data_IF_416101666869
#
_entry.id   IF_416101666869
#
_cell.length_a   1.000
_cell.length_b   1.000
_cell.length_c   1.000
_cell.angle_alpha   90.00
_cell.angle_beta   90.00
_cell.angle_gamma   90.00
#
_symmetry.space_group_name_H-M   'P 1'
#
loop_
_entity.id
_entity.type
_entity.pdbx_description
1 polymer ?
#
# COMPACT_ATOMS: atom_id res chain seq x y z
N UNK A 1 59.01 13.86 53.20
CA UNK A 1 58.04 15.39 52.99
C UNK A 1 58.39 15.74 51.90
N UNK A 2 57.77 15.59 50.78
CA UNK A 2 56.68 15.93 50.32
C UNK A 2 56.90 17.45 50.01
N UNK A 3 56.79 18.01 48.69
CA UNK A 3 56.09 17.54 47.15
C UNK A 3 56.49 18.12 46.16
N UNK A 4 56.14 17.22 45.31
CA UNK A 4 56.17 17.64 43.63
C UNK A 4 55.07 19.09 43.06
N UNK A 5 55.19 19.39 42.84
CA UNK A 5 54.73 19.45 41.13
C UNK A 5 53.11 20.58 40.51
N UNK A 6 53.55 21.52 39.74
CA UNK A 6 53.03 22.01 38.76
C UNK A 6 51.79 21.35 38.26
N UNK A 7 50.81 21.75 38.42
CA UNK A 7 49.30 21.81 37.78
C UNK A 7 49.25 22.91 36.44
N UNK A 8 49.18 22.54 35.43
CA UNK A 8 48.94 23.26 33.89
C UNK A 8 47.54 22.81 34.26
N UNK A 9 46.17 23.62 33.67
CA UNK A 9 45.01 23.07 33.24
C UNK A 9 45.49 22.58 31.82
N UNK A 10 44.87 21.26 31.33
CA UNK A 10 44.90 21.07 29.63
C UNK A 10 43.27 21.19 29.83
N UNK A 11 43.25 22.55 28.84
CA UNK A 11 41.68 21.83 28.03
C UNK A 11 41.81 21.44 27.26
N UNK A 12 40.89 20.42 27.11
CA UNK A 12 40.35 18.88 26.50
C UNK A 12 39.12 19.86 25.59
N UNK A 13 39.66 20.08 24.29
CA UNK A 13 38.49 20.68 23.03
C UNK A 13 38.36 18.94 22.97
N UNK A 14 36.65 19.00 23.10
CA UNK A 14 36.12 17.44 22.43
C UNK A 14 35.63 18.16 21.07
N UNK A 15 36.35 17.22 19.85
CA UNK A 15 35.79 17.83 19.03
C UNK A 15 34.87 17.26 18.69
N UNK A 16 33.26 17.32 18.70
CA UNK A 16 31.42 16.81 18.53
C UNK A 16 31.49 16.39 17.28
N UNK A 17 32.62 15.84 16.30
CA UNK A 17 31.76 15.28 14.90
C UNK A 17 30.78 15.03 15.00
N UNK A 18 29.64 16.07 14.41
CA UNK A 18 28.34 15.55 14.56
C UNK A 18 28.55 14.52 13.70
N UNK A 19 27.83 13.47 13.55
CA UNK A 19 27.48 12.32 12.49
C UNK A 19 25.62 12.91 12.14
N UNK A 20 26.19 13.20 11.02
CA UNK A 20 24.84 13.61 10.12
C UNK A 20 24.08 12.19 10.32
N UNK A 21 23.24 12.19 11.35
CA UNK A 21 22.45 10.78 10.54
C UNK A 21 21.63 10.67 9.28
N UNK A 22 21.72 10.09 8.39
CA UNK A 22 21.13 10.44 6.80
C UNK A 22 19.86 9.66 7.04
N UNK A 23 18.93 10.80 7.69
CA UNK A 23 17.06 10.34 7.36
C UNK A 23 17.06 9.09 6.39
N UNK A 24 16.79 8.17 6.29
CA UNK A 24 17.00 7.16 5.84
C UNK A 24 15.40 7.63 4.31
N UNK A 25 15.64 7.71 3.11
CA UNK A 25 15.02 8.06 2.42
C UNK A 25 13.92 7.71 2.46
N UNK A 26 12.60 9.14 2.60
CA UNK A 26 10.95 8.80 2.59
C UNK A 26 10.87 7.97 1.56
N UNK A 27 9.84 6.72 1.61
CA UNK A 27 9.21 6.12 -0.01
C UNK A 27 8.37 6.94 0.17
N UNK A 28 8.19 7.36 -1.37
CA UNK A 28 6.99 8.48 -1.70
C UNK A 28 6.11 7.56 -2.78
N UNK A 29 6.82 6.49 -3.07
CA UNK A 29 6.26 5.33 -3.97
C UNK A 29 6.36 3.99 -3.22
N UNK A 30 5.30 3.02 -4.37
CA UNK A 30 5.19 1.46 -4.25
C UNK A 30 4.78 0.71 -5.36
N UNK A 31 5.33 -0.02 -5.68
CA UNK A 31 4.91 -0.86 -7.18
C UNK A 31 3.85 -1.54 -6.09
N UNK A 32 2.49 -2.04 -7.08
CA UNK A 32 1.37 -2.44 -6.89
C UNK A 32 1.09 -3.20 -7.86
N UNK A 33 -0.20 -4.42 -7.26
CA UNK A 33 -0.41 -4.71 -8.13
C UNK A 33 -2.03 -5.32 -7.78
N UNK A 34 -2.95 -4.72 -8.73
CA UNK A 34 -4.21 -5.20 -8.32
C UNK A 34 -4.53 -5.86 -10.31
N UNK A 35 -5.06 -7.12 -10.40
CA UNK A 35 -5.50 -7.54 -12.09
C UNK A 35 -7.15 -6.64 -12.14
N UNK A 36 -6.90 -6.20 -13.64
CA UNK A 36 -7.54 -5.47 -14.36
C UNK A 36 -7.36 -3.67 -13.83
N UNK A 37 -6.50 -3.42 -13.70
CA UNK A 37 -5.70 -2.24 -13.13
C UNK A 37 -4.59 -1.53 -13.62
N UNK A 38 -4.72 -0.89 -14.74
CA UNK A 38 -3.43 -0.14 -15.24
C UNK A 38 -2.94 0.49 -14.40
N UNK A 39 -1.37 1.34 -14.88
CA UNK A 39 -0.76 2.68 -15.00
C UNK A 39 -2.10 3.41 -15.15
N UNK A 40 -2.84 3.88 -15.36
CA UNK A 40 -3.51 4.98 -15.27
C UNK A 40 -4.64 5.14 -14.23
N UNK A 41 -5.08 3.91 -13.94
CA UNK A 41 -6.05 3.31 -12.49
C UNK A 41 -5.54 3.88 -11.63
N UNK A 42 -3.75 3.87 -11.37
CA UNK A 42 -3.42 3.67 -9.97
C UNK A 42 -2.72 5.31 -9.90
N UNK A 43 -2.96 6.22 -11.18
CA UNK A 43 -2.45 7.34 -11.18
C UNK A 43 -3.79 8.39 -10.20
N UNK A 44 -4.84 7.69 -10.23
CA UNK A 44 -5.93 8.67 -9.60
C UNK A 44 -5.93 8.80 -8.08
N UNK A 45 -5.28 7.22 -7.61
CA UNK A 45 -5.69 7.45 -6.58
C UNK A 45 -4.24 7.58 -5.26
N UNK A 46 -4.83 7.82 -3.83
CA UNK A 46 -3.24 7.95 -3.45
C UNK A 46 -2.96 6.44 -2.15
N UNK A 47 -2.06 6.58 -1.99
CA UNK A 47 -2.14 5.10 -0.65
C UNK A 47 -0.93 5.56 0.80
N UNK A 48 -1.30 5.04 1.94
CA UNK A 48 -0.62 5.06 3.07
C UNK A 48 -0.11 4.41 3.72
N UNK A 49 0.78 3.62 4.17
CA UNK A 49 1.18 2.30 5.06
C UNK A 49 0.91 2.65 6.25
N UNK A 50 -0.25 1.79 6.65
CA UNK A 50 -0.84 1.53 7.76
C UNK A 50 -0.37 0.58 8.69
N UNK A 51 0.55 -0.01 8.13
CA UNK A 51 1.22 -1.35 8.99
C UNK A 51 2.00 -2.12 8.03
N UNK A 52 3.49 -2.38 8.86
CA UNK A 52 4.42 -3.14 8.14
C UNK A 52 5.27 -4.21 9.30
N UNK A 53 4.95 -5.51 8.85
CA UNK A 53 5.42 -6.50 9.27
C UNK A 53 6.93 -6.71 8.79
N UNK A 54 7.73 -6.61 9.31
CA UNK A 54 9.11 -6.79 8.34
C UNK A 54 9.39 -8.50 8.77
N UNK A 55 8.75 -9.14 9.82
CA UNK A 55 9.50 -10.68 9.46
C UNK A 55 8.64 -11.59 8.49
N UNK A 56 7.95 -10.96 8.51
CA UNK A 56 6.40 -11.61 7.42
C UNK A 56 6.45 -10.88 5.59
N UNK A 57 7.70 -9.86 6.05
CA UNK A 57 7.78 -8.89 4.79
C UNK A 57 6.48 -8.48 4.01
N UNK A 58 6.12 -7.94 4.42
CA UNK A 58 4.10 -7.78 4.13
C UNK A 58 4.59 -6.25 4.19
N UNK A 59 3.52 -5.08 3.53
CA UNK A 59 3.43 -3.99 4.04
C UNK A 59 1.71 -3.97 3.35
N UNK A 60 0.97 -3.12 4.63
CA UNK A 60 -0.32 -2.93 4.48
C UNK A 60 -0.88 -1.42 4.21
N UNK A 61 -1.31 -1.36 2.87
CA UNK A 61 -1.72 0.24 2.64
C UNK A 61 -3.50 -0.16 2.72
N UNK A 62 -3.29 1.29 3.44
CA UNK A 62 -5.35 1.73 2.81
C UNK A 62 -4.55 2.78 1.30
N UNK A 63 -5.78 2.70 0.54
CA UNK A 63 -5.70 3.58 -0.73
C UNK A 63 -6.93 4.14 -0.79
N UNK A 64 -6.82 5.36 -1.43
CA UNK A 64 -8.13 6.45 -1.03
C UNK A 64 -7.98 7.07 -2.17
N UNK A 65 -9.48 7.96 -2.66
CA UNK A 65 -8.98 8.91 -3.53
C UNK A 65 -8.54 10.28 -2.54
N UNK A 66 -7.45 11.26 -3.78
CA UNK A 66 -6.96 12.61 -2.86
C UNK A 66 -7.94 13.45 -3.08
N UNK A 67 -8.38 13.79 -2.24
CA UNK A 67 -9.49 15.30 -1.72
C UNK A 67 -8.26 16.64 -2.25
N UNK A 68 -7.97 16.70 -3.24
CA UNK A 68 -6.83 17.85 -4.16
C UNK A 68 -7.62 19.26 -2.95
N UNK A 69 -8.76 19.88 -2.91
CA UNK A 69 -8.92 21.07 -1.97
C UNK A 69 -10.21 20.98 -0.91
N UNK A 70 -10.61 19.80 -0.57
CA UNK A 70 -11.89 19.83 0.38
C UNK A 70 -12.85 19.98 -0.16
N UNK A 71 -13.49 19.56 -1.44
CA UNK A 71 -14.25 19.78 -1.92
C UNK A 71 -14.17 18.29 -3.55
N UNK A 72 -15.34 17.74 -3.00
CA UNK A 72 -15.74 16.61 -3.97
C UNK A 72 -14.83 16.08 -4.73
N UNK A 73 -14.19 15.02 -3.77
CA UNK A 73 -13.26 13.84 -4.71
C UNK A 73 -13.40 14.15 -5.81
N UNK A 74 -12.27 13.71 -7.20
CA UNK A 74 -12.47 13.43 -8.49
C UNK A 74 -12.85 12.23 -8.46
N UNK A 75 -13.83 11.65 -8.91
CA UNK A 75 -14.16 10.63 -9.42
C UNK A 75 -12.85 9.23 -9.68
N UNK A 76 -12.32 8.79 -8.74
CA UNK A 76 -11.17 8.17 -8.84
C UNK A 76 -11.92 6.13 -9.25
N UNK A 77 -12.40 6.44 -10.38
CA UNK A 77 -13.68 5.17 -10.43
C UNK A 77 -12.20 3.63 -10.56
N UNK A 78 -11.65 3.47 -9.81
CA UNK A 78 -11.38 2.59 -9.69
C UNK A 78 -12.35 2.02 -8.84
N UNK A 79 -13.02 0.56 -8.50
CA UNK A 79 -14.06 -0.41 -8.46
C UNK A 79 -14.16 -0.82 -6.65
N UNK A 80 -13.52 0.66 -6.29
CA UNK A 80 -13.18 0.88 -5.05
C UNK A 80 -14.10 2.24 -4.41
N UNK A 81 -15.06 1.79 -4.61
CA UNK A 81 -16.18 2.79 -3.87
C UNK A 81 -16.28 2.22 -2.38
N UNK A 82 -15.85 1.57 -1.74
CA UNK A 82 -15.75 0.93 -0.01
C UNK A 82 -14.38 1.12 0.79
N UNK A 83 -14.47 1.20 1.47
CA UNK A 83 -13.01 1.25 2.25
C UNK A 83 -12.38 0.27 1.39
N UNK A 84 -10.85 0.15 1.49
CA UNK A 84 -10.28 -1.33 1.45
C UNK A 84 -9.31 -0.87 1.85
N UNK A 85 -8.25 -2.59 2.19
CA UNK A 85 -7.12 -2.62 2.24
C UNK A 85 -6.40 -3.38 1.61
N UNK A 86 -5.43 -3.17 0.86
CA UNK A 86 -4.26 -4.07 -0.11
C UNK A 86 -3.11 -3.90 0.86
N UNK A 87 -2.54 -5.42 0.90
CA UNK A 87 -1.31 -6.00 1.53
C UNK A 87 -0.46 -6.58 0.80
N UNK A 88 0.15 -5.98 0.78
CA UNK A 88 1.45 -6.47 -0.37
C UNK A 88 2.11 -7.58 0.06
N UNK A 89 2.95 -8.83 -0.18
CA UNK A 89 3.57 -9.28 0.63
C UNK A 89 4.45 -9.99 -0.06
N UNK A 90 5.91 -11.16 0.33
CA UNK A 90 6.46 -11.80 -0.77
C UNK A 90 5.91 -12.78 -1.60
N UNK A 91 5.66 -12.27 -3.20
CA UNK A 91 5.05 -12.94 -4.61
C UNK A 91 3.60 -12.99 -3.92
N UNK A 92 3.04 -12.29 -3.20
CA UNK A 92 1.53 -12.10 -2.56
C UNK A 92 1.13 -10.85 -2.65
N UNK A 93 -0.35 -10.77 -3.63
CA UNK A 93 -0.99 -9.47 -3.03
C UNK A 93 -2.27 -10.22 -2.45
N UNK A 94 -2.94 -9.42 -1.47
CA UNK A 94 -4.18 -9.65 -0.99
C UNK A 94 -5.36 -8.21 -0.68
N UNK A 95 -6.37 -8.29 -1.26
CA UNK A 95 -7.23 -7.42 -1.23
C UNK A 95 -8.74 -7.36 -0.40
N UNK A 96 -9.01 -6.76 0.33
CA UNK A 96 -10.48 -7.03 1.63
C UNK A 96 -11.01 -5.51 1.27
N UNK A 97 -12.04 -5.19 0.65
CA UNK A 97 -12.86 -4.16 1.28
C UNK A 97 -14.31 -4.95 1.45
N UNK A 98 -15.08 -4.22 2.52
CA UNK A 98 -16.47 -4.42 2.54
C UNK A 98 -17.17 -3.06 2.50
N UNK A 99 -18.13 -3.12 1.61
CA UNK A 99 -19.64 -1.63 2.13
C UNK A 99 -20.37 -2.56 2.89
N UNK A 100 -21.28 -2.40 4.08
CA UNK A 100 -21.97 -2.93 4.68
C UNK A 100 -23.56 -2.71 3.88
N UNK A 101 -23.83 -3.81 4.14
CA UNK A 101 -25.19 -4.11 3.52
C UNK A 101 -25.45 -3.53 1.60
N UNK A 102 -24.32 -3.95 1.32
CA UNK A 102 -24.56 -3.70 0.04
C UNK A 102 -23.61 -4.99 -0.64
N UNK A 103 -22.25 -5.11 -0.40
CA UNK A 103 -21.71 -6.08 -0.92
C UNK A 103 -20.23 -5.84 0.00
N UNK A 104 -19.25 -7.40 -0.55
CA UNK A 104 -17.78 -7.87 0.28
C UNK A 104 -17.02 -7.93 -0.96
N UNK A 105 -16.07 -7.73 -1.23
CA UNK A 105 -14.81 -8.57 -1.93
C UNK A 105 -13.65 -8.48 -1.55
N UNK A 106 -13.06 -9.98 -2.03
CA UNK A 106 -12.02 -10.65 -1.63
C UNK A 106 -11.16 -10.82 -2.76
N UNK A 107 -9.69 -10.70 -2.74
CA UNK A 107 -9.04 -11.11 -3.81
C UNK A 107 -7.38 -11.37 -3.36
N UNK A 108 -6.83 -12.51 -3.64
CA UNK A 108 -5.37 -12.95 -3.35
C UNK A 108 -4.90 -13.60 -4.37
N UNK A 109 -3.86 -12.93 -4.49
CA UNK A 109 -2.69 -13.08 -6.03
C UNK A 109 -1.39 -14.10 -5.67
N UNK A 110 -0.87 -14.35 -5.91
CA UNK A 110 0.20 -15.55 -5.77
C UNK A 110 1.10 -14.59 -6.99
N UNK A 111 1.70 -14.04 -7.01
CA UNK A 111 3.12 -13.38 -7.73
C UNK A 111 4.23 -14.27 -8.39
N UNK A 112 4.55 -14.13 -9.57
CA UNK A 112 6.12 -14.09 -10.10
C UNK A 112 6.49 -13.02 -10.73
N UNK A 113 7.50 -12.99 -9.30
CA UNK A 113 8.10 -11.07 -10.21
C UNK A 113 7.05 -10.32 -10.48
N UNK A 114 7.21 -9.59 -11.66
CA UNK A 114 6.57 -8.86 -12.54
C UNK A 114 5.95 -9.28 -13.79
N UNK A 115 6.05 -10.75 -14.10
CA UNK A 115 5.50 -10.94 -14.61
C UNK A 115 4.11 -11.95 -15.24
N UNK A 116 3.84 -12.68 -14.19
CA UNK A 116 2.72 -13.29 -13.45
C UNK A 116 2.14 -13.40 -12.25
N UNK A 117 0.92 -13.67 -12.51
CA UNK A 117 0.09 -13.46 -11.38
C UNK A 117 -1.11 -14.39 -11.53
N UNK A 118 -1.50 -15.28 -10.38
CA UNK A 118 -2.30 -16.37 -10.35
C UNK A 118 -3.23 -15.86 -9.23
N UNK A 119 -4.38 -15.73 -9.30
CA UNK A 119 -5.36 -14.74 -8.45
C UNK A 119 -6.87 -15.52 -8.48
N UNK A 120 -7.00 -15.39 -7.25
CA UNK A 120 -8.60 -15.92 -7.02
C UNK A 120 -9.65 -14.72 -6.70
N UNK A 121 -10.74 -14.52 -7.07
CA UNK A 121 -11.34 -13.69 -6.64
C UNK A 121 -12.73 -14.28 -5.94
N UNK A 122 -13.23 -13.24 -4.88
CA UNK A 122 -14.65 -13.80 -4.38
C UNK A 122 -15.62 -12.22 -4.05
N UNK A 123 -16.64 -12.08 -4.70
CA UNK A 123 -17.56 -11.14 -4.01
C UNK A 123 -18.72 -11.68 -3.69
N UNK A 124 -19.68 -11.05 -2.64
CA UNK A 124 -20.87 -11.38 -2.49
C UNK A 124 -21.93 -10.10 -2.60
N UNK A 125 -22.80 -10.14 -3.02
CA UNK A 125 -23.56 -8.97 -3.32
C UNK A 125 -25.28 -8.91 -2.65
N UNK A 126 -25.60 -7.74 -1.58
CA UNK A 126 -26.68 -8.15 -1.00
C UNK A 126 -27.77 -7.67 -1.85
N UNK A 127 -28.96 -7.74 -1.45
CA UNK A 127 -30.59 -8.18 -2.06
C UNK A 127 -30.29 -6.87 -2.57
N UNK A 128 -31.01 -6.19 -3.42
CA UNK A 128 -31.05 -5.22 -4.19
C UNK A 128 -29.32 -4.37 -5.05
N UNK A 129 -28.57 -4.94 -4.71
CA UNK A 129 -27.56 -4.07 -5.36
C UNK A 129 -27.04 -4.61 -6.78
N UNK A 130 -26.66 -4.08 -7.24
CA UNK A 130 -26.36 -4.08 -9.00
C UNK A 130 -25.60 -3.03 -9.09
N UNK A 131 -23.85 -4.29 -10.03
CA UNK A 131 -22.81 -3.24 -10.08
C UNK A 131 -22.68 -3.29 -11.20
N UNK A 132 -23.82 -3.28 -12.22
CA UNK A 132 -24.18 -3.34 -13.79
C UNK A 132 -23.84 -4.57 -14.49
N UNK A 133 -23.24 -5.96 -14.34
CA UNK A 133 -23.45 -7.22 -14.37
C UNK A 133 -23.54 -8.36 -13.58
N UNK A 134 -23.95 -7.95 -12.11
CA UNK A 134 -24.65 -9.08 -11.16
C UNK A 134 -25.54 -8.26 -10.62
N UNK A 135 -26.52 -8.63 -10.06
CA UNK A 135 -27.26 -8.46 -9.41
C UNK A 135 -27.80 -9.45 -7.85
N UNK A 136 -27.54 -8.83 -6.82
CA UNK A 136 -27.40 -9.61 -5.49
C UNK A 136 -29.21 -9.97 -4.97
N UNK A 137 -29.33 -11.13 -4.12
CA UNK A 137 -28.43 -11.61 -3.47
C UNK A 137 -27.41 -12.42 -4.78
N UNK A 138 -26.58 -12.50 -4.64
CA UNK A 138 -25.94 -13.29 -5.42
C UNK A 138 -24.16 -13.24 -4.89
N UNK A 139 -23.53 -14.50 -4.81
CA UNK A 139 -22.00 -14.60 -4.66
C UNK A 139 -21.45 -15.23 -6.32
N UNK A 140 -19.93 -14.90 -6.62
CA UNK A 140 -18.75 -14.42 -7.25
C UNK A 140 -17.78 -14.75 -7.47
N UNK A 141 -17.43 -16.30 -7.74
CA UNK A 141 -15.90 -16.88 -7.26
C UNK A 141 -15.56 -16.78 -8.84
N UNK A 142 -14.02 -16.60 -8.81
CA UNK A 142 -13.29 -16.63 -10.06
C UNK A 142 -11.59 -17.15 -9.58
N UNK A 143 -11.32 -17.92 -10.42
CA UNK A 143 -9.80 -18.22 -10.47
C UNK A 143 -9.40 -17.93 -11.72
N UNK A 144 -7.77 -16.95 -12.00
CA UNK A 144 -7.03 -16.84 -13.75
C UNK A 144 -5.98 -16.53 -12.73
N UNK A 145 -5.17 -16.81 -14.41
CA UNK A 145 -3.81 -16.39 -14.20
C UNK A 145 -3.41 -15.51 -15.20
N UNK A 146 -2.53 -14.22 -15.31
CA UNK A 146 -2.50 -13.37 -16.03
C UNK A 146 -1.12 -13.24 -16.24
N UNK A 147 -0.37 -13.20 -17.23
CA UNK A 147 0.99 -13.04 -17.92
C UNK A 147 1.00 -12.29 -18.98
N UNK A 148 2.58 -11.82 -18.73
CA UNK A 148 2.74 -10.85 -20.01
C UNK A 148 2.51 -9.63 -19.66
N UNK A 149 1.68 -9.23 -20.79
CA UNK A 149 1.02 -7.95 -20.98
C UNK A 149 -0.03 -7.47 -20.36
N UNK A 150 -0.58 -8.86 -19.75
CA UNK A 150 -2.02 -9.14 -18.86
C UNK A 150 -1.80 -8.59 -17.20
N UNK A 151 -0.43 -9.13 -16.99
CA UNK A 151 -0.18 -8.80 -15.28
C UNK A 151 0.77 -7.39 -15.60
N UNK A 152 -0.16 -6.38 -15.52
CA UNK A 152 0.58 -5.10 -15.72
C UNK A 152 0.29 -4.45 -14.19
N UNK A 153 1.51 -4.27 -13.79
CA UNK A 153 2.07 -3.30 -12.79
C UNK A 153 2.17 -1.93 -12.94
N UNK A 154 1.47 -1.42 -11.51
CA UNK A 154 0.83 0.15 -11.05
C UNK A 154 2.28 0.71 -10.01
N UNK A 155 2.05 1.50 -10.15
CA UNK A 155 3.15 2.75 -8.84
C UNK A 155 1.57 3.72 -8.20
N UNK A 156 1.94 2.99 -6.81
CA UNK A 156 1.26 3.76 -5.87
C UNK A 156 1.84 5.23 -5.36
N UNK A 157 1.67 6.03 -5.54
CA UNK A 157 1.65 7.23 -4.74
C UNK A 157 1.36 7.55 -3.70
N UNK A 158 2.74 7.46 -2.15
CA UNK A 158 2.43 7.40 -1.24
C UNK A 158 2.33 9.10 -0.86
N UNK A 159 0.86 8.96 0.05
CA UNK A 159 0.87 9.97 1.00
C UNK A 159 0.91 9.89 2.47
N UNK A 160 0.36 10.89 3.61
CA UNK A 160 -0.17 11.08 4.67
C UNK A 160 -1.50 10.54 4.64
N UNK A 161 -1.47 9.29 5.70
CA UNK A 161 -3.12 9.27 6.05
C UNK A 161 -4.08 9.99 5.83
N UNK A 162 -5.23 10.24 5.48
CA UNK A 162 -5.95 11.21 5.24
C UNK A 162 -6.79 11.40 6.60
#
# INVERSE_FOLDING_TARGET
MLGLTSTLLALLAVNSVAYAEQEPPTITTAPIYLPYYNKESWSLVRGSIISSDEQAHETTYTIFCPDPNGSTPPECDLSLEFPFILVEGPDTVRFHGIHPSRLTANLECSLQGTTEATCSGYSSFDEGYNDGVHTGPTEVVWKSTFTGEEAEWGILTLSLLP
#
